data_IF_604831782499
#
_entry.id   IF_604831782499
#
_cell.length_a   1.000
_cell.length_b   1.000
_cell.length_c   1.000
_cell.angle_alpha   90.00
_cell.angle_beta   90.00
_cell.angle_gamma   90.00
#
_symmetry.space_group_name_H-M   'P 1'
#
loop_
_entity.id
_entity.type
_entity.pdbx_description
1 polymer ?
#
# COMPACT_ATOMS: atom_id res chain seq x y z
N UNK A 1 17.85 31.90 -62.80
CA UNK A 1 17.01 32.35 -61.66
C UNK A 1 16.43 31.22 -61.64
N UNK A 2 16.79 30.80 -60.19
CA UNK A 2 16.58 29.90 -59.31
C UNK A 2 15.54 30.05 -58.33
N UNK A 3 14.31 30.06 -58.11
CA UNK A 3 13.12 30.31 -57.03
C UNK A 3 13.62 29.52 -55.57
N UNK A 4 13.77 30.21 -54.86
CA UNK A 4 14.20 29.68 -53.65
C UNK A 4 12.66 29.25 -52.98
N UNK A 5 12.47 27.82 -52.74
CA UNK A 5 11.66 26.82 -52.14
C UNK A 5 11.60 27.53 -50.80
N UNK A 6 10.44 28.21 -50.08
CA UNK A 6 10.32 28.64 -49.22
C UNK A 6 9.71 27.15 -48.10
N UNK A 7 10.61 26.52 -47.43
CA UNK A 7 10.20 25.13 -46.07
C UNK A 7 8.63 25.94 -45.30
N UNK A 8 7.47 25.95 -45.04
CA UNK A 8 7.07 26.10 -44.03
C UNK A 8 7.35 25.32 -42.87
N UNK A 9 7.72 25.53 -41.63
CA UNK A 9 8.28 24.97 -40.61
C UNK A 9 7.05 24.92 -39.98
N UNK A 10 6.05 23.39 -39.91
CA UNK A 10 4.94 23.23 -38.72
C UNK A 10 5.94 23.37 -38.16
N UNK A 11 5.12 24.70 -37.04
CA UNK A 11 5.17 24.38 -35.40
C UNK A 11 4.59 23.64 -34.88
N UNK A 12 5.00 21.97 -34.71
CA UNK A 12 4.33 20.98 -33.84
C UNK A 12 4.01 21.64 -32.26
N UNK A 13 3.03 22.35 -31.65
CA UNK A 13 3.00 22.77 -30.91
C UNK A 13 2.97 21.76 -29.67
N UNK A 14 3.92 20.90 -29.27
CA UNK A 14 4.12 20.63 -27.62
C UNK A 14 3.20 21.04 -26.85
N UNK A 15 2.04 20.41 -26.65
CA UNK A 15 1.29 20.60 -25.48
C UNK A 15 1.91 19.27 -24.33
N UNK A 16 2.03 20.55 -23.40
CA UNK A 16 3.48 20.03 -22.38
C UNK A 16 2.10 19.36 -21.66
N UNK A 17 2.82 18.21 -21.35
CA UNK A 17 2.15 17.20 -20.20
C UNK A 17 1.69 17.88 -18.87
N UNK A 18 0.36 18.44 -18.83
CA UNK A 18 -0.13 19.16 -17.24
C UNK A 18 -0.18 17.83 -16.47
N UNK A 19 1.10 17.49 -15.54
CA UNK A 19 0.32 17.03 -14.14
C UNK A 19 -0.66 17.86 -13.73
N UNK A 20 -1.31 17.20 -13.09
CA UNK A 20 -2.23 18.06 -11.83
C UNK A 20 -1.56 17.86 -10.48
N UNK A 21 -0.61 18.64 -10.30
CA UNK A 21 -0.23 18.66 -8.56
C UNK A 21 -1.10 18.94 -7.75
N UNK A 22 -1.62 18.27 -6.63
CA UNK A 22 -2.40 17.73 -6.13
C UNK A 22 -2.16 18.59 -4.60
N UNK A 23 -1.88 19.73 -3.78
CA UNK A 23 -1.96 20.64 -3.12
C UNK A 23 -2.74 19.87 -1.65
N UNK A 24 -2.74 19.08 -0.53
CA UNK A 24 -3.26 18.87 0.70
C UNK A 24 -3.15 20.02 1.79
N UNK A 25 -2.04 20.11 1.74
CA UNK A 25 -1.35 21.10 3.12
C UNK A 25 -0.37 22.32 2.59
N UNK A 26 -0.90 23.16 2.68
CA UNK A 26 -0.25 24.80 2.30
C UNK A 26 -0.33 26.07 3.54
N UNK A 27 0.95 26.76 3.53
CA UNK A 27 0.87 27.64 4.68
C UNK A 27 0.12 27.09 5.69
N UNK A 28 0.66 26.00 6.48
CA UNK A 28 -0.35 25.19 7.54
C UNK A 28 -1.65 25.03 7.92
N UNK A 29 -2.18 24.94 7.07
CA UNK A 29 -3.35 24.29 6.42
C UNK A 29 -3.97 23.45 5.67
N UNK A 30 -5.00 22.94 6.46
CA UNK A 30 -5.66 21.90 5.04
C UNK A 30 -6.32 22.06 3.93
N UNK A 31 -5.83 21.80 2.98
CA UNK A 31 -6.76 22.31 1.68
C UNK A 31 -7.55 21.32 1.08
N UNK A 32 -7.35 20.08 1.36
CA UNK A 32 -7.78 19.00 1.22
C UNK A 32 -8.64 17.61 1.99
N UNK A 33 -9.85 17.31 1.80
CA UNK A 33 -10.29 16.56 2.69
C UNK A 33 -9.83 14.77 2.05
N UNK A 34 -9.65 13.89 2.70
CA UNK A 34 -9.32 12.54 3.02
C UNK A 34 -10.99 11.83 2.87
N UNK A 35 -11.31 11.21 1.50
CA UNK A 35 -12.88 10.56 0.94
C UNK A 35 -12.14 8.96 1.43
N UNK A 36 -13.41 8.60 1.94
CA UNK A 36 -13.72 7.20 1.52
C UNK A 36 -15.31 6.42 1.44
N UNK A 37 -15.22 5.51 0.91
CA UNK A 37 -16.55 5.09 0.71
C UNK A 37 -17.44 5.08 1.58
N UNK A 38 -19.15 5.17 1.33
CA UNK A 38 -19.73 5.27 2.32
C UNK A 38 -19.93 4.41 3.38
N UNK A 39 -19.60 2.86 2.59
CA UNK A 39 -19.60 1.75 3.59
C UNK A 39 -17.83 1.05 3.58
N UNK A 40 -17.12 1.93 3.91
CA UNK A 40 -15.59 1.54 4.19
C UNK A 40 -15.00 -0.11 4.24
N UNK A 41 -14.59 -0.66 3.86
CA UNK A 41 -13.68 -1.73 4.31
C UNK A 41 -13.05 -1.35 5.02
N UNK A 42 -12.54 -2.03 5.92
CA UNK A 42 -11.61 -1.68 7.69
C UNK A 42 -9.94 -0.87 6.96
N UNK A 43 -9.62 -1.96 5.88
CA UNK A 43 -8.73 -1.60 4.73
C UNK A 43 -8.42 -0.28 4.76
N UNK A 44 -9.53 0.32 4.18
CA UNK A 44 -9.47 1.46 3.57
C UNK A 44 -9.65 2.57 4.31
N UNK A 45 -10.82 2.75 5.54
CA UNK A 45 -10.44 3.17 6.62
C UNK A 45 -9.07 3.38 7.50
N UNK A 46 -8.64 2.24 7.43
CA UNK A 46 -6.95 2.57 7.88
C UNK A 46 -6.08 3.08 6.82
N UNK A 47 -6.49 3.01 5.61
CA UNK A 47 -5.75 3.41 4.91
C UNK A 47 -5.49 5.07 4.82
N UNK A 48 -7.18 5.74 5.29
CA UNK A 48 -7.06 7.12 5.47
C UNK A 48 -6.81 7.44 6.90
N UNK A 49 -6.53 6.47 7.95
CA UNK A 49 -6.07 7.01 8.87
C UNK A 49 -4.48 7.33 8.88
N UNK A 50 -4.05 6.07 8.10
CA UNK A 50 -2.51 6.39 8.10
C UNK A 50 -2.10 7.45 7.45
N UNK A 51 -2.62 7.92 6.41
CA UNK A 51 -2.54 9.06 5.61
C UNK A 51 -2.95 10.11 6.42
N UNK A 52 -3.82 10.81 7.54
CA UNK A 52 -4.07 11.41 8.16
C UNK A 52 -3.02 11.59 9.48
N UNK A 53 -2.64 10.67 9.56
CA UNK A 53 -2.04 10.82 10.68
C UNK A 53 -0.25 11.08 10.69
N UNK A 54 0.23 10.50 9.47
CA UNK A 54 1.30 10.96 8.50
C UNK A 54 1.72 12.23 8.39
N UNK A 55 0.54 12.92 7.79
CA UNK A 55 0.42 14.43 7.14
C UNK A 55 0.24 15.22 8.29
N UNK A 56 -0.48 15.03 9.59
CA UNK A 56 -0.37 15.75 10.82
C UNK A 56 0.78 15.51 11.28
N UNK A 57 1.27 14.39 11.64
CA UNK A 57 2.66 14.28 12.12
C UNK A 57 4.03 14.82 11.31
N UNK A 58 3.52 15.00 10.35
CA UNK A 58 4.58 16.26 9.61
C UNK A 58 4.48 17.82 9.61
N UNK A 59 2.95 18.26 9.78
CA UNK A 59 3.29 19.45 9.21
C UNK A 59 1.88 20.17 10.80
N UNK A 60 1.53 19.71 11.35
CA UNK A 60 0.40 19.74 12.51
C UNK A 60 -1.01 20.04 12.18
N UNK A 61 -1.18 19.92 10.89
CA UNK A 61 -2.38 19.62 10.05
C UNK A 61 -3.01 18.42 10.27
N UNK A 62 -4.27 18.63 10.72
CA UNK A 62 -4.85 17.27 10.45
C UNK A 62 -5.59 17.87 9.01
N UNK A 63 -5.98 16.72 8.26
CA UNK A 63 -6.71 16.21 7.02
C UNK A 63 -7.60 16.05 7.31
N UNK A 64 -9.43 16.56 7.67
CA UNK A 64 -10.70 16.35 7.81
C UNK A 64 -10.73 14.60 6.74
N UNK A 65 -11.63 13.33 7.84
CA UNK A 65 -11.65 12.39 6.73
C UNK A 65 -13.36 11.98 6.64
N UNK A 66 -13.89 12.28 5.66
CA UNK A 66 -14.98 12.24 5.63
C UNK A 66 -15.64 10.65 4.61
N UNK A 67 -16.91 10.27 4.96
CA UNK A 67 -17.09 9.78 3.26
C UNK A 67 -18.05 10.15 2.04
N UNK A 68 -18.21 9.36 1.25
CA UNK A 68 -18.62 10.02 0.03
C UNK A 68 -20.20 10.33 0.35
N UNK A 69 -21.10 9.95 1.10
CA UNK A 69 -22.19 10.46 1.95
C UNK A 69 -22.34 11.71 2.24
N UNK A 70 -21.31 12.30 2.78
CA UNK A 70 -21.37 13.40 3.55
C UNK A 70 -19.79 14.41 3.14
N UNK A 71 -19.67 14.69 1.87
CA UNK A 71 -18.59 14.95 1.11
C UNK A 71 -18.21 16.46 1.64
N UNK A 72 -17.11 17.21 2.71
CA UNK A 72 -16.91 18.54 2.66
C UNK A 72 -16.83 19.37 1.52
N UNK A 73 -16.63 20.47 1.84
CA UNK A 73 -16.17 21.31 1.55
C UNK A 73 -14.73 21.39 1.34
N UNK A 74 -13.82 21.44 0.87
CA UNK A 74 -12.80 21.21 0.69
C UNK A 74 -12.27 21.62 -0.98
N UNK A 75 -10.74 22.64 -1.27
CA UNK A 75 -10.15 22.68 -2.38
C UNK A 75 -9.52 21.51 -3.13
N UNK A 76 -9.56 20.66 -2.76
CA UNK A 76 -8.70 19.17 -3.30
C UNK A 76 -9.20 18.20 -2.56
N UNK A 77 -9.22 16.96 -3.50
CA UNK A 77 -9.96 15.66 -2.13
C UNK A 77 -8.82 14.16 -2.45
N UNK A 78 -8.96 14.07 -1.28
CA UNK A 78 -8.01 12.80 -1.46
C UNK A 78 -8.75 11.62 -1.77
N UNK A 79 -9.41 10.65 -2.81
CA UNK A 79 -10.39 9.60 -2.46
C UNK A 79 -9.17 7.89 -2.33
N UNK A 80 -9.89 7.90 -1.09
CA UNK A 80 -9.01 6.19 -0.73
C UNK A 80 -10.27 4.85 -0.82
N UNK A 81 -9.57 4.09 -1.71
CA UNK A 81 -10.37 3.26 -1.59
C UNK A 81 -11.47 2.64 -3.00
N UNK A 82 -12.26 1.96 -2.91
CA UNK A 82 -13.53 1.42 -3.85
C UNK A 82 -14.42 2.85 -3.77
N UNK A 83 -14.13 4.21 -4.01
CA UNK A 83 -15.17 5.23 -3.84
C UNK A 83 -15.85 5.14 -5.18
N UNK A 84 -17.19 5.45 -5.63
CA UNK A 84 -17.65 6.06 -6.06
C UNK A 84 -16.67 7.18 -7.94
N UNK A 85 -16.03 8.04 -7.13
CA UNK A 85 -15.04 8.69 -7.47
C UNK A 85 -13.41 8.19 -8.46
N UNK A 86 -13.06 6.59 -7.45
CA UNK A 86 -12.38 5.97 -8.64
C UNK A 86 -13.36 5.12 -9.34
N UNK A 87 -14.89 4.79 -9.57
CA UNK A 87 -15.79 4.37 -10.36
C UNK A 87 -15.37 5.19 -11.32
N UNK A 88 -16.19 6.54 -11.38
CA UNK A 88 -16.06 7.74 -12.22
C UNK A 88 -14.93 7.98 -13.07
N UNK A 89 -13.70 7.93 -12.45
CA UNK A 89 -12.16 7.53 -13.24
C UNK A 89 -12.05 6.53 -13.82
N UNK A 90 -12.31 5.08 -14.31
CA UNK A 90 -12.70 4.20 -14.87
C UNK A 90 -11.88 3.13 -14.00
N UNK A 91 -11.74 3.54 -12.80
CA UNK A 91 -10.48 2.42 -12.19
C UNK A 91 -11.74 1.34 -11.34
N UNK A 92 -11.99 0.26 -11.41
CA UNK A 92 -13.20 -0.70 -11.49
C UNK A 92 -12.22 -2.03 -10.39
N UNK A 93 -11.74 -1.07 -9.24
CA UNK A 93 -11.19 -2.33 -8.32
C UNK A 93 -11.45 -3.43 -7.71
N UNK A 94 -12.38 -3.93 -8.40
CA UNK A 94 -13.10 -5.54 -8.45
C UNK A 94 -11.94 -6.79 -9.89
N UNK A 95 -11.78 -5.48 -10.50
CA UNK A 95 -10.99 -6.06 -11.74
C UNK A 95 -9.40 -5.99 -12.10
N UNK A 96 -8.72 -5.41 -10.80
CA UNK A 96 -7.27 -5.15 -10.60
C UNK A 96 -6.97 -6.83 -9.92
N UNK A 97 -5.28 -6.90 -10.32
CA UNK A 97 -4.84 -7.92 -9.80
C UNK A 97 -4.37 -7.70 -8.49
N UNK A 98 -4.54 -9.19 -7.77
CA UNK A 98 -4.39 -9.13 -6.37
C UNK A 98 -3.35 -8.18 -5.10
N UNK A 99 -3.88 -7.30 -4.65
CA UNK A 99 -3.44 -6.07 -4.04
C UNK A 99 -2.49 -5.19 -5.28
N UNK A 100 -2.86 -5.29 -5.97
CA UNK A 100 -2.56 -3.83 -7.48
C UNK A 100 -3.25 -3.04 -6.79
N UNK A 101 -2.31 -1.98 -6.49
CA UNK A 101 -2.96 -0.28 -6.46
C UNK A 101 -2.60 0.47 -7.68
N UNK A 102 -3.90 1.44 -7.53
CA UNK A 102 -4.16 2.61 -8.56
C UNK A 102 -3.73 3.83 -8.06
N UNK A 103 -2.82 4.74 -8.54
CA UNK A 103 -2.72 6.11 -7.72
C UNK A 103 -2.72 7.10 -9.34
N UNK A 104 -3.71 7.52 -9.10
CA UNK A 104 -4.36 8.90 -10.18
C UNK A 104 -4.41 9.87 -9.72
N UNK A 105 -4.04 10.98 -10.38
CA UNK A 105 -4.44 12.64 -9.81
C UNK A 105 -5.23 13.29 -11.24
N UNK A 106 -5.72 13.38 -10.84
CA UNK A 106 -7.48 13.97 -12.17
C UNK A 106 -8.17 15.72 -11.44
N UNK A 107 -7.42 16.86 -12.18
CA UNK A 107 -7.62 18.11 -11.20
C UNK A 107 -7.60 18.12 -10.21
N UNK A 108 -8.09 18.62 -9.27
CA UNK A 108 -8.30 18.53 -7.59
C UNK A 108 -8.04 17.62 -7.04
N UNK A 109 -8.13 16.31 -7.44
CA UNK A 109 -8.28 14.73 -7.02
C UNK A 109 -7.06 14.70 -7.36
N UNK A 110 -6.66 13.56 -5.75
CA UNK A 110 -5.63 11.94 -5.79
C UNK A 110 -6.66 10.98 -5.54
N UNK A 111 -7.01 10.20 -6.30
CA UNK A 111 -7.32 8.88 -6.27
C UNK A 111 -6.23 8.17 -5.96
N UNK A 112 -6.32 6.94 -4.81
CA UNK A 112 -5.55 5.92 -4.20
C UNK A 112 -6.51 4.79 -4.32
N UNK A 113 -6.58 3.66 -4.95
CA UNK A 113 -7.62 2.61 -5.13
C UNK A 113 -6.96 1.44 -5.13
N UNK A 114 -7.52 0.14 -4.22
CA UNK A 114 -6.54 -0.95 -5.00
C UNK A 114 -7.54 -2.09 -5.00
N UNK A 115 -7.22 -3.67 -5.02
CA UNK A 115 -7.65 -4.98 -4.66
C UNK A 115 -7.51 -4.57 -3.13
N UNK A 116 -8.98 -4.53 -2.33
CA UNK A 116 -8.63 -4.96 -1.05
C UNK A 116 -9.47 -6.55 -0.77
N UNK A 117 -9.63 -6.83 0.40
CA UNK A 117 -10.42 -7.55 0.86
C UNK A 117 -10.75 -6.98 2.52
N UNK A 118 -11.66 -7.41 2.58
CA UNK A 118 -12.50 -7.48 4.15
C UNK A 118 -11.76 -8.33 5.07
N UNK A 119 -11.60 -7.47 5.98
CA UNK A 119 -10.46 -8.29 7.34
C UNK A 119 -9.28 -7.11 8.06
N UNK A 120 -9.10 -7.78 8.77
CA UNK A 120 -8.04 -7.00 9.75
C UNK A 120 -6.90 -6.36 8.62
N UNK A 121 -6.85 -5.18 8.85
CA UNK A 121 -5.92 -4.67 7.91
C UNK A 121 -4.10 -4.72 8.18
N UNK A 122 -4.17 -4.82 9.84
CA UNK A 122 -3.14 -5.38 10.32
C UNK A 122 -2.57 -6.67 9.89
N UNK A 123 -3.24 -7.42 9.52
CA UNK A 123 -3.11 -9.01 9.00
C UNK A 123 -2.23 -9.34 7.65
N UNK A 124 -1.44 -10.16 7.83
CA UNK A 124 -0.49 -10.70 6.57
C UNK A 124 -1.29 -11.30 5.49
N UNK A 125 -2.98 -11.61 5.96
CA UNK A 125 -3.55 -12.90 4.97
C UNK A 125 -4.25 -11.37 4.42
N UNK A 126 -5.05 -10.59 4.55
CA UNK A 126 -5.82 -9.51 4.38
C UNK A 126 -5.06 -8.65 2.83
N UNK A 127 -5.68 -8.51 1.44
CA UNK A 127 -5.12 -7.99 0.53
C UNK A 127 -5.31 -6.27 0.81
N UNK A 128 -4.31 -5.60 0.71
CA UNK A 128 -4.61 -4.15 0.97
C UNK A 128 -3.71 -3.17 -0.05
N UNK A 129 -4.43 -3.53 -1.34
CA UNK A 129 -4.15 -3.00 -2.47
C UNK A 129 -3.69 -1.36 -2.16
N UNK A 130 -4.87 -0.67 -1.86
CA UNK A 130 -5.62 0.77 -0.88
C UNK A 130 -4.28 1.03 -0.09
N UNK A 131 -4.35 0.57 0.51
CA UNK A 131 -3.15 1.25 1.74
C UNK A 131 -1.65 0.81 1.29
N UNK A 132 -1.20 0.04 0.13
CA UNK A 132 -0.19 0.09 -0.55
C UNK A 132 0.73 1.39 -0.77
N UNK A 133 -0.68 1.83 -2.07
CA UNK A 133 -0.75 3.23 -2.45
C UNK A 133 -0.98 4.20 -1.17
N UNK A 134 -1.21 4.34 -0.64
CA UNK A 134 -0.81 5.43 0.66
C UNK A 134 0.40 5.39 0.90
N UNK A 135 0.93 3.88 1.70
CA UNK A 135 2.43 4.06 2.06
C UNK A 135 3.55 4.68 0.83
N UNK A 136 2.86 4.10 -0.55
CA UNK A 136 3.72 4.76 -1.25
C UNK A 136 4.04 6.60 -1.43
N UNK A 137 2.88 7.30 -1.46
CA UNK A 137 3.01 8.46 -1.37
C UNK A 137 3.71 9.19 0.42
N UNK A 138 3.24 8.38 1.42
CA UNK A 138 4.15 8.63 2.48
C UNK A 138 5.42 8.34 2.72
N UNK A 139 6.13 7.28 1.83
CA UNK A 139 7.45 7.12 1.39
C UNK A 139 8.17 8.45 0.52
N UNK A 140 7.68 8.14 -0.56
CA UNK A 140 7.98 9.37 -2.03
C UNK A 140 7.62 10.58 -1.79
N UNK A 141 6.68 10.97 -1.32
CA UNK A 141 6.18 12.28 -1.39
C UNK A 141 6.49 12.80 0.16
N UNK A 142 6.22 12.25 1.25
CA UNK A 142 6.27 12.70 2.20
C UNK A 142 7.76 12.28 3.26
N UNK A 143 8.51 11.59 2.63
CA UNK A 143 9.64 11.23 2.95
C UNK A 143 9.76 10.25 4.81
N UNK A 144 8.92 9.90 4.78
CA UNK A 144 8.48 8.94 5.79
C UNK A 144 9.77 7.57 5.63
N UNK A 145 10.05 7.53 6.86
CA UNK A 145 10.98 6.01 7.00
C UNK A 145 10.71 5.56 8.31
N UNK A 146 10.17 4.00 8.23
CA UNK A 146 10.07 3.31 9.34
C UNK A 146 10.93 2.22 9.24
N UNK A 147 12.39 2.56 10.45
CA UNK A 147 13.54 1.82 10.72
C UNK A 147 13.17 0.46 11.48
N UNK A 148 12.26 0.96 12.44
CA UNK A 148 12.09 -0.83 12.96
C UNK A 148 10.34 -0.37 14.27
N UNK A 149 9.98 -1.62 14.56
CA UNK A 149 8.50 -1.49 14.89
C UNK A 149 8.67 -0.25 16.22
N UNK A 150 7.35 0.20 15.83
CA UNK A 150 6.87 1.21 16.99
C UNK A 150 7.10 2.77 16.93
N UNK A 151 6.91 3.86 18.06
CA UNK A 151 7.11 5.17 17.24
C UNK A 151 8.28 5.50 17.66
N UNK A 152 9.30 4.52 17.95
CA UNK A 152 10.83 5.15 18.28
C UNK A 152 11.64 4.89 16.82
N UNK A 153 10.97 3.95 15.60
CA UNK A 153 11.44 3.38 14.65
C UNK A 153 10.86 4.52 13.85
N UNK A 154 9.87 5.07 13.77
CA UNK A 154 8.97 6.30 13.14
C UNK A 154 9.33 8.02 12.38
N UNK A 155 10.12 8.07 11.77
CA UNK A 155 10.53 9.13 11.54
C UNK A 155 9.64 9.50 9.83
N UNK A 156 8.73 10.56 9.88
CA UNK A 156 8.52 11.78 9.87
C UNK A 156 9.01 12.95 9.31
N UNK A 157 9.29 13.56 8.11
CA UNK A 157 9.87 14.72 8.02
C UNK A 157 9.19 15.82 8.45
N UNK A 158 9.59 16.82 9.36
CA UNK A 158 8.91 18.54 9.40
C UNK A 158 8.39 18.80 8.01
N UNK A 159 7.13 19.49 7.73
CA UNK A 159 7.22 20.13 6.42
C UNK A 159 6.01 21.71 6.66
N UNK A 160 5.83 21.92 6.37
CA UNK A 160 4.65 23.50 6.42
C UNK A 160 3.69 22.99 5.07
N UNK A 161 4.05 21.98 4.20
CA UNK A 161 3.38 22.29 3.16
C UNK A 161 3.57 20.12 2.16
N UNK A 162 2.81 19.95 1.54
CA UNK A 162 2.37 18.54 1.30
C UNK A 162 1.38 18.62 -0.21
N UNK A 163 2.43 18.63 -1.23
CA UNK A 163 1.82 18.19 -2.55
C UNK A 163 2.13 16.82 -3.12
N UNK A 164 0.88 16.12 -3.25
CA UNK A 164 1.26 14.94 -4.36
C UNK A 164 1.79 15.50 -6.18
N UNK A 165 2.55 14.83 -6.50
CA UNK A 165 3.05 14.65 -7.57
C UNK A 165 2.85 13.45 -8.81
N UNK A 166 1.96 13.48 -9.28
CA UNK A 166 2.09 12.76 -10.48
C UNK A 166 3.87 12.61 -11.14
N UNK A 167 4.17 11.31 -10.66
CA UNK A 167 5.78 11.40 -11.03
C UNK A 167 5.67 10.52 -11.96
N UNK A 168 6.57 10.94 -13.79
CA UNK A 168 6.47 9.36 -14.81
C UNK A 168 7.29 8.54 -14.25
N UNK A 169 6.80 7.57 -13.43
CA UNK A 169 6.67 6.04 -13.48
C UNK A 169 7.20 5.13 -14.47
N UNK A 170 7.75 4.13 -14.11
CA UNK A 170 7.98 3.00 -15.11
C UNK A 170 7.07 2.33 -14.71
N UNK A 171 6.24 2.47 -16.20
CA UNK A 171 4.53 1.58 -16.23
C UNK A 171 3.50 2.26 -16.26
N UNK A 172 3.58 3.81 -16.32
CA UNK A 172 2.65 4.41 -16.86
C UNK A 172 2.40 4.69 -18.53
N UNK A 173 1.12 4.05 -18.49
CA UNK A 173 0.32 4.24 -20.01
C UNK A 173 0.30 5.82 -19.92
N UNK A 174 0.85 6.06 -21.51
CA UNK A 174 -0.41 7.18 -22.32
C UNK A 174 -1.01 7.24 -23.11
N UNK A 175 -2.06 7.46 -23.01
CA UNK A 175 -3.29 7.34 -23.88
C UNK A 175 -3.39 8.99 -25.14
N UNK A 176 -3.18 8.71 -26.18
CA UNK A 176 -3.49 9.77 -26.92
C UNK A 176 -4.89 9.94 -27.11
N UNK A 177 -5.77 10.53 -27.00
CA UNK A 177 -7.31 11.12 -27.33
C UNK A 177 -7.23 12.13 -28.07
N UNK A 178 -8.05 11.87 -28.84
CA UNK A 178 -8.91 13.27 -30.12
C UNK A 178 -8.42 14.45 -29.12
N UNK A 179 -8.87 14.65 -27.98
CA UNK A 179 -8.86 15.72 -26.92
C UNK A 179 -6.98 16.00 -26.58
N UNK A 180 -6.50 15.53 -26.52
CA UNK A 180 -5.07 15.59 -26.04
C UNK A 180 -4.61 14.26 -25.70
N UNK A 181 -3.19 14.89 -25.14
CA UNK A 181 -2.02 13.16 -24.01
C UNK A 181 -2.81 13.13 -22.33
N UNK A 182 -3.65 11.90 -22.45
CA UNK A 182 -3.76 11.32 -21.34
C UNK A 182 -2.95 10.89 -20.43
N UNK A 183 -2.09 11.51 -19.12
CA UNK A 183 -1.27 10.10 -18.79
C UNK A 183 -2.16 10.11 -17.90
N UNK A 184 -1.70 8.66 -17.65
CA UNK A 184 -2.66 7.40 -17.05
C UNK A 184 -2.01 7.29 -16.01
N UNK A 185 -2.95 7.23 -14.91
CA UNK A 185 -2.32 5.56 -13.59
C UNK A 185 -1.11 5.65 -13.93
N UNK A 186 -0.47 5.51 -12.02
CA UNK A 186 0.39 4.80 -12.19
C UNK A 186 -0.06 3.69 -10.91
N UNK A 187 0.27 2.61 -11.35
CA UNK A 187 -0.28 1.18 -10.91
C UNK A 187 1.21 -0.03 -10.74
N UNK A 188 0.55 -0.42 -9.89
CA UNK A 188 1.64 -1.43 -9.02
C UNK A 188 1.17 -2.54 -7.92
N UNK A 189 2.07 -3.23 -8.09
CA UNK A 189 1.48 -4.42 -7.01
C UNK A 189 2.71 -4.75 -6.19
N UNK A 190 2.93 -5.66 -5.28
CA UNK A 190 3.88 -6.30 -4.54
C UNK A 190 4.51 -7.25 -5.50
N UNK A 191 5.80 -7.00 -5.69
CA UNK A 191 6.47 -7.99 -6.32
C UNK A 191 7.05 -9.43 -6.29
N UNK A 192 6.38 -9.40 -5.33
CA UNK A 192 6.57 -10.72 -4.21
C UNK A 192 5.29 -11.78 -4.35
N UNK A 193 4.86 -12.87 -4.54
CA UNK A 193 3.77 -13.19 -3.92
C UNK A 193 4.04 -14.04 -2.39
N UNK A 194 4.60 -14.04 -1.57
CA UNK A 194 4.78 -14.08 -0.60
C UNK A 194 6.17 -13.43 0.15
N UNK A 195 5.05 -12.35 0.99
CA UNK A 195 6.10 -11.67 1.86
C UNK A 195 5.90 -11.20 3.35
N UNK A 196 6.36 -12.87 3.89
CA UNK A 196 6.62 -12.87 5.16
C UNK A 196 8.11 -12.81 5.63
N UNK A 197 7.65 -12.22 6.88
CA UNK A 197 9.32 -12.11 7.83
C UNK A 197 8.76 -12.80 9.65
N UNK A 198 9.28 -13.57 9.68
CA UNK A 198 8.67 -13.85 10.53
C UNK A 198 9.53 -13.49 12.50
N UNK A 199 8.68 -12.33 12.86
CA UNK A 199 8.70 -11.84 13.64
C UNK A 199 8.78 -12.88 15.37
N UNK A 200 10.14 -12.97 15.64
CA UNK A 200 10.76 -13.91 16.38
C UNK A 200 10.23 -14.25 18.08
N UNK A 201 8.56 -14.61 17.59
CA UNK A 201 7.65 -14.65 19.15
C UNK A 201 7.55 -15.79 19.41
N UNK A 202 8.03 -16.70 18.57
CA UNK A 202 7.91 -18.07 19.23
C UNK A 202 7.89 -18.65 20.62
N UNK A 203 6.78 -18.76 21.35
CA UNK A 203 7.30 -19.19 22.87
C UNK A 203 7.00 -20.63 22.72
N UNK A 204 8.50 -21.29 23.03
CA UNK A 204 8.67 -22.68 23.14
C UNK A 204 9.22 -23.23 24.60
N UNK A 205 8.68 -23.96 25.21
CA UNK A 205 9.36 -23.94 26.92
C UNK A 205 9.83 -22.78 27.49
N UNK A 206 10.80 -22.81 28.39
CA UNK A 206 11.13 -21.95 29.34
C UNK A 206 12.43 -21.02 28.46
N UNK A 207 12.16 -19.39 28.23
CA UNK A 207 12.88 -18.85 27.59
C UNK A 207 14.79 -18.88 28.10
N UNK A 208 15.50 -18.47 27.90
CA UNK A 208 16.74 -18.41 28.20
C UNK A 208 16.69 -16.85 28.87
N UNK A 209 15.82 -15.89 28.55
CA UNK A 209 15.99 -14.43 28.68
C UNK A 209 14.81 -14.01 29.64
N UNK A 210 14.56 -12.77 30.36
CA UNK A 210 13.08 -12.74 30.95
C UNK A 210 12.13 -12.34 29.75
N UNK A 211 10.95 -12.95 30.23
CA UNK A 211 9.76 -12.60 29.24
C UNK A 211 8.86 -11.37 29.46
N UNK A 212 8.76 -10.59 28.86
CA UNK A 212 7.90 -9.27 28.67
C UNK A 212 6.56 -9.76 29.51
N UNK A 213 6.03 -8.60 30.29
CA UNK A 213 4.69 -8.84 30.88
C UNK A 213 3.85 -9.36 29.17
N UNK A 214 2.66 -9.78 29.51
CA UNK A 214 1.73 -10.14 28.80
C UNK A 214 1.34 -8.73 28.13
N UNK A 215 0.64 -7.24 28.69
CA UNK A 215 0.34 -6.20 28.03
C UNK A 215 1.95 -5.56 27.44
N UNK A 216 3.25 -5.64 27.82
CA UNK A 216 4.43 -5.41 27.11
C UNK A 216 4.88 -6.20 25.72
N UNK A 217 4.29 -7.59 25.59
CA UNK A 217 4.09 -8.54 24.74
C UNK A 217 2.71 -8.03 23.77
N UNK A 218 1.68 -7.88 24.19
CA UNK A 218 0.73 -7.44 23.33
C UNK A 218 1.27 -6.16 22.60
N UNK A 219 1.69 -4.96 23.34
CA UNK A 219 2.17 -3.81 22.51
C UNK A 219 3.15 -3.81 21.49
N UNK A 220 4.01 -4.80 22.19
CA UNK A 220 5.62 -4.99 21.02
C UNK A 220 4.90 -6.36 19.44
N UNK A 221 3.52 -7.22 20.24
CA UNK A 221 3.30 -7.96 18.74
C UNK A 221 2.33 -6.62 17.85
N UNK A 222 1.52 -5.41 18.13
CA UNK A 222 1.21 -4.83 17.51
C UNK A 222 1.63 -3.70 16.53
N UNK A 223 2.87 -3.73 17.27
CA UNK A 223 3.46 -2.18 16.93
C UNK A 223 4.45 -3.23 15.60
N UNK A 224 4.80 -4.53 15.94
CA UNK A 224 5.22 -5.55 14.77
C UNK A 224 4.56 -5.69 13.74
N UNK A 225 3.05 -6.06 13.85
CA UNK A 225 2.25 -5.99 12.95
C UNK A 225 1.82 -4.87 11.71
N UNK A 226 1.72 -3.82 12.59
CA UNK A 226 1.82 -2.34 11.88
C UNK A 226 2.96 -2.17 11.01
N UNK A 227 4.32 -2.60 11.72
CA UNK A 227 5.92 -2.30 10.76
C UNK A 227 5.73 -2.86 9.58
N UNK A 228 5.15 -4.34 9.83
CA UNK A 228 5.20 -5.32 8.83
C UNK A 228 4.58 -4.99 7.45
N UNK A 229 3.07 -4.52 7.78
CA UNK A 229 2.46 -4.20 7.24
C UNK A 229 2.84 -2.75 6.41
N UNK A 230 3.41 -1.73 7.00
CA UNK A 230 4.55 -0.21 6.48
C UNK A 230 4.88 -0.90 5.47
N UNK A 231 5.48 -1.93 5.68
CA UNK A 231 6.97 -2.45 4.76
C UNK A 231 6.11 -3.33 3.87
N UNK A 232 4.57 -3.12 3.05
CA UNK A 232 3.94 -4.19 2.44
C UNK A 232 3.51 -5.48 2.27
N UNK A 233 4.49 -5.94 4.04
CA UNK A 233 4.49 -7.79 3.72
C UNK A 233 3.12 -8.27 4.08
N UNK A 234 2.76 -9.12 4.08
CA UNK A 234 1.42 -9.87 2.44
C UNK A 234 1.50 -11.16 2.34
N UNK A 235 0.34 -11.67 1.39
CA UNK A 235 0.77 -12.57 0.43
C UNK A 235 -0.43 -12.22 0.11
N UNK A 236 -0.21 -12.17 -1.78
CA UNK A 236 -1.32 -11.96 -2.67
C UNK A 236 -1.75 -13.22 -2.98
N UNK A 237 -1.50 -14.33 -2.80
CA UNK A 237 -2.08 -15.72 -3.59
C UNK A 237 -1.73 -16.71 -1.96
N UNK A 238 -2.52 -17.10 -1.82
CA UNK A 238 -3.23 -18.08 -0.31
C UNK A 238 -2.47 -19.77 -0.63
N UNK A 239 -0.72 -19.63 -0.99
CA UNK A 239 0.23 -20.33 -0.84
C UNK A 239 -0.05 -21.37 0.22
N UNK A 240 -0.21 -22.33 0.39
CA UNK A 240 -0.09 -23.12 1.37
C UNK A 240 0.82 -24.16 1.40
N UNK A 241 1.91 -24.59 2.24
CA UNK A 241 2.71 -25.44 1.95
C UNK A 241 2.47 -26.29 3.28
N UNK A 242 2.04 -27.67 3.08
CA UNK A 242 2.67 -28.48 4.18
C UNK A 242 3.75 -29.05 4.40
N UNK A 243 4.23 -29.39 5.30
CA UNK A 243 5.03 -30.68 5.86
C UNK A 243 4.57 -32.07 4.70
N UNK A 244 5.37 -32.55 3.86
CA UNK A 244 5.36 -33.44 3.35
C UNK A 244 5.35 -34.99 4.22
N UNK A 245 5.22 -35.77 3.59
CA UNK A 245 4.92 -36.98 4.38
C UNK A 245 4.42 -37.16 5.39
N UNK A 246 3.85 -36.70 6.02
CA UNK A 246 4.01 -36.62 7.73
C UNK A 246 3.01 -38.05 8.13
N UNK A 247 2.02 -38.84 6.84
CA UNK A 247 1.82 -39.50 7.60
C UNK A 247 2.81 -41.21 6.85
N UNK A 248 3.87 -41.20 6.88
CA UNK A 248 5.03 -42.26 6.02
C UNK A 248 5.09 -42.96 7.29
N UNK A 249 5.65 -42.27 8.08
CA UNK A 249 5.61 -43.38 9.78
C UNK A 249 4.70 -44.04 9.76
N UNK A 250 3.26 -43.74 10.42
CA UNK A 250 2.10 -44.30 10.11
C UNK A 250 1.92 -45.26 9.36
N UNK A 251 1.94 -45.49 7.84
CA UNK A 251 2.16 -46.20 6.88
C UNK A 251 3.25 -47.09 6.18
N UNK A 252 4.49 -47.24 6.53
CA UNK A 252 5.51 -48.01 6.30
C UNK A 252 6.85 -47.80 7.50
N UNK A 253 6.24 -46.98 8.95
CA UNK A 253 7.59 -47.16 9.82
C UNK A 253 7.65 -48.80 10.31
N UNK A 254 6.20 -49.93 10.39
CA UNK A 254 5.99 -51.15 10.77
C UNK A 254 7.03 -51.96 9.74
N UNK A 255 7.29 -52.13 8.34
CA UNK A 255 7.33 -52.85 7.27
C UNK A 255 9.11 -52.16 6.72
N UNK A 256 9.30 -50.91 6.81
CA UNK A 256 10.33 -50.15 6.44
C UNK A 256 10.86 -49.20 7.73
N UNK A 257 11.30 -49.81 8.86
CA UNK A 257 11.76 -48.74 9.99
C UNK A 257 13.25 -48.34 9.32
N UNK A 258 13.75 -49.14 8.45
CA UNK A 258 15.00 -48.31 7.86
C UNK A 258 14.57 -47.53 7.03
N UNK A 259 13.89 -47.12 6.37
CA UNK A 259 13.77 -45.98 6.18
C UNK A 259 13.73 -44.51 6.54
N UNK A 260 13.41 -44.89 8.00
CA UNK A 260 13.24 -43.29 8.35
C UNK A 260 14.77 -43.17 9.62
N UNK A 261 14.90 -42.25 10.05
CA UNK A 261 15.61 -41.38 10.72
C UNK A 261 15.68 -42.54 12.06
N UNK A 262 17.19 -42.93 12.50
CA UNK A 262 17.24 -43.53 13.84
C UNK A 262 18.19 -42.56 14.77
N UNK A 263 17.50 -41.85 15.73
CA UNK A 263 17.50 -41.35 16.89
C UNK A 263 17.59 -41.72 18.16
N UNK A 264 18.73 -41.70 19.32
CA UNK A 264 18.91 -42.34 20.55
C UNK A 264 18.34 -43.68 20.65
N UNK A 265 18.99 -44.67 19.18
CA UNK A 265 18.56 -46.02 18.93
C UNK A 265 17.08 -46.18 19.01
N UNK A 266 16.30 -45.47 18.18
CA UNK A 266 14.97 -45.25 17.67
C UNK A 266 14.46 -44.69 16.32
N UNK A 267 14.13 -45.72 15.68
CA UNK A 267 13.76 -44.99 14.83
C UNK A 267 12.01 -44.59 14.68
N UNK A 268 11.83 -43.67 14.37
CA UNK A 268 10.80 -42.60 14.12
C UNK A 268 10.50 -41.47 13.26
N UNK A 269 9.43 -40.54 13.21
CA UNK A 269 9.34 -39.78 12.16
C UNK A 269 9.91 -38.49 12.56
#
# INVERSE_FOLDING_TARGET
>A
MRTPAVIAATLVSCSLLAFADVTLVEDGQARAAIVIPAEPLPVEQYAADELAYHVERATGVLLPIATEADLPEAEAYVFIGATKAAAEAGIDTAALAWEETVLRTEGNRVIIAGQDEDGDPLSTETSAGTLWGVYELLERDLGVVWMWPGELGTHVPQTDSVVFRPELAAGMTVSFTADGVRVTDERFEPWLLQRGIRAGNMMRGEPPTQRFTPEARAAYLHDQSVFVRRHRMGRNHPLSYGHAFNSWWDSYGAEHPEWFQLVNDRRGP
#
